data_IF_933838170891
#
_entry.id   IF_933838170891
#
_cell.length_a   1.000
_cell.length_b   1.000
_cell.length_c   1.000
_cell.angle_alpha   90.00
_cell.angle_beta   90.00
_cell.angle_gamma   90.00
#
_symmetry.space_group_name_H-M   'P 1'
#
loop_
_entity.id
_entity.type
_entity.pdbx_description
1 polymer ?
#
# COMPACT_ATOMS: atom_id res chain seq x y z
N UNK A 1 -30.71 10.81 0.65
CA UNK A 1 -29.75 11.47 -0.26
C UNK A 1 -28.16 10.87 -0.01
N UNK A 2 -27.96 10.09 -0.68
CA UNK A 2 -26.74 8.79 -0.71
C UNK A 2 -25.25 9.58 -1.50
N UNK A 3 -24.61 10.04 -0.77
CA UNK A 3 -23.62 10.94 -1.22
C UNK A 3 -22.71 9.99 -2.37
N UNK A 4 -22.61 9.95 -3.56
CA UNK A 4 -22.05 9.63 -4.67
C UNK A 4 -20.45 9.52 -4.64
N UNK A 5 -20.26 8.53 -4.64
CA UNK A 5 -18.46 8.11 -4.95
C UNK A 5 -17.17 8.89 -5.32
N UNK A 6 -16.89 9.12 -4.28
CA UNK A 6 -15.17 9.50 -4.09
C UNK A 6 -14.18 8.25 -3.22
N UNK A 7 -14.42 7.28 -3.96
CA UNK A 7 -14.12 5.85 -3.21
C UNK A 7 -12.75 5.42 -3.72
N UNK A 8 -12.23 5.37 -5.15
CA UNK A 8 -11.24 4.95 -5.00
C UNK A 8 -9.57 5.76 -5.00
N UNK A 9 -10.09 7.33 -4.99
CA UNK A 9 -8.83 7.72 -4.59
C UNK A 9 -8.58 7.49 -3.13
N UNK A 10 -9.58 7.58 -1.86
CA UNK A 10 -8.98 7.32 -0.71
C UNK A 10 -8.61 6.31 -0.27
N UNK A 11 -8.62 4.74 -0.99
CA UNK A 11 -7.62 3.36 -0.82
C UNK A 11 -6.69 3.68 -1.25
N UNK A 12 -6.43 4.38 -2.43
CA UNK A 12 -5.07 5.02 -2.91
C UNK A 12 -3.71 5.55 -2.08
N UNK A 13 -4.76 6.40 -1.70
CA UNK A 13 -4.23 7.39 -0.20
C UNK A 13 -4.01 6.50 0.83
N UNK A 14 -4.38 5.78 1.46
CA UNK A 14 -4.57 5.22 3.06
C UNK A 14 -3.24 4.45 2.43
N UNK A 15 -3.26 3.23 1.12
CA UNK A 15 -2.21 2.64 1.21
C UNK A 15 -0.86 3.14 0.69
N UNK A 16 -1.15 4.12 0.19
CA UNK A 16 0.25 5.00 -0.23
C UNK A 16 0.55 5.67 1.07
N UNK A 17 -0.06 5.70 2.15
CA UNK A 17 0.49 6.08 3.32
C UNK A 17 1.09 5.48 4.48
N UNK A 18 0.29 4.10 4.37
CA UNK A 18 0.88 2.78 4.88
C UNK A 18 2.02 2.65 4.36
N UNK A 19 2.46 2.46 2.86
CA UNK A 19 3.91 1.94 2.52
C UNK A 19 4.83 3.22 2.88
N UNK A 20 4.41 4.40 3.07
CA UNK A 20 5.75 5.35 3.25
C UNK A 20 5.61 5.56 4.78
N UNK A 21 4.61 4.84 5.25
CA UNK A 21 5.14 4.99 6.81
C UNK A 21 5.67 3.43 7.73
N UNK A 22 5.62 2.38 6.67
CA UNK A 22 6.04 1.10 6.55
C UNK A 22 7.91 1.01 5.94
N UNK A 23 8.38 1.89 5.29
CA UNK A 23 9.41 2.31 4.57
C UNK A 23 10.09 3.19 5.74
N UNK A 24 9.49 4.33 6.25
CA UNK A 24 10.33 5.13 7.29
C UNK A 24 10.57 4.14 8.56
N UNK A 25 9.60 3.41 9.23
CA UNK A 25 9.79 2.24 10.05
C UNK A 25 10.88 1.14 9.96
N UNK A 26 10.77 1.16 8.58
CA UNK A 26 12.05 -0.15 8.45
C UNK A 26 13.87 0.88 8.23
N UNK A 27 13.33 2.34 7.91
CA UNK A 27 14.78 3.20 8.31
C UNK A 27 15.20 3.33 9.66
N UNK A 28 14.19 3.43 10.26
CA UNK A 28 14.04 3.47 12.17
C UNK A 28 14.79 2.25 12.57
N UNK A 29 13.74 1.21 12.10
CA UNK A 29 14.72 -0.50 12.76
C UNK A 29 16.10 -0.76 12.11
N UNK A 30 16.36 -0.09 11.63
CA UNK A 30 17.51 -0.61 10.37
C UNK A 30 18.72 0.39 12.08
N UNK A 31 18.14 1.42 11.78
CA UNK A 31 19.22 2.50 12.87
C UNK A 31 19.40 2.01 14.13
N UNK A 32 18.14 1.03 14.61
CA UNK A 32 18.16 0.50 16.02
C UNK A 32 18.65 -1.08 16.01
N UNK A 33 19.33 -1.77 15.05
CA UNK A 33 19.83 -2.98 15.18
C UNK A 33 18.82 -3.87 14.90
N UNK A 34 17.38 -3.56 14.61
CA UNK A 34 16.31 -4.61 14.67
C UNK A 34 15.83 -5.11 13.38
N UNK A 35 16.81 -6.69 13.43
CA UNK A 35 16.71 -7.15 12.00
C UNK A 35 15.50 -8.01 11.95
N UNK A 36 14.73 -8.51 12.97
CA UNK A 36 13.59 -9.25 12.60
C UNK A 36 12.44 -8.02 12.26
N UNK A 37 12.73 -6.54 12.96
CA UNK A 37 11.86 -5.53 12.37
C UNK A 37 11.75 -5.13 11.22
N UNK A 38 12.89 -4.87 10.71
CA UNK A 38 13.40 -4.59 9.23
C UNK A 38 12.94 -5.68 8.26
N UNK A 39 12.99 -6.90 8.49
CA UNK A 39 12.12 -8.01 7.96
C UNK A 39 11.02 -8.08 7.65
N UNK A 40 10.23 -7.88 8.91
CA UNK A 40 9.16 -7.98 8.99
C UNK A 40 8.07 -6.79 8.43
N UNK A 41 8.98 -5.21 8.25
CA UNK A 41 8.86 -4.67 7.14
C UNK A 41 9.15 -4.34 5.25
N UNK A 42 10.22 -5.29 5.63
CA UNK A 42 10.61 -5.46 4.30
C UNK A 42 9.33 -6.49 3.89
N UNK A 43 8.97 -7.37 3.97
CA UNK A 43 7.51 -8.12 3.75
C UNK A 43 6.68 -7.36 3.93
N UNK A 44 6.10 -6.97 4.72
CA UNK A 44 4.82 -5.82 4.58
C UNK A 44 4.59 -4.93 3.32
N UNK A 45 5.95 -4.25 3.22
CA UNK A 45 5.90 -3.58 1.56
C UNK A 45 5.56 -4.57 0.46
N UNK A 46 6.08 -5.57 0.42
CA UNK A 46 6.24 -6.85 -0.29
C UNK A 46 4.60 -7.23 -0.58
N UNK A 47 3.92 -7.34 0.41
CA UNK A 47 2.81 -7.35 0.43
C UNK A 47 1.58 -6.11 -0.07
N UNK A 48 1.66 -5.21 0.51
CA UNK A 48 1.17 -4.19 -0.18
C UNK A 48 1.31 -4.03 -1.74
N UNK A 49 2.73 -4.17 -1.78
CA UNK A 49 2.82 -3.85 -3.23
C UNK A 49 1.90 -5.00 -4.01
N UNK A 50 2.56 -6.36 -3.99
CA UNK A 50 1.41 -7.25 -4.45
C UNK A 50 0.03 -7.01 -4.50
N UNK A 51 -0.78 -6.81 -3.13
CA UNK A 51 -2.11 -6.53 -3.29
C UNK A 51 -2.25 -5.42 -4.30
N UNK A 52 -1.55 -4.54 -4.15
CA UNK A 52 -1.90 -3.21 -5.32
C UNK A 52 -1.62 -3.32 -6.58
N UNK A 53 -0.83 -4.67 -6.98
CA UNK A 53 -0.81 -5.18 -8.61
C UNK A 53 -2.05 -6.28 -8.97
N UNK A 54 -2.22 -6.67 -7.95
CA UNK A 54 -3.64 -7.78 -7.95
C UNK A 54 -5.05 -6.93 -8.00
N UNK A 55 -5.33 -5.32 -6.87
CA UNK A 55 -6.25 -4.45 -7.22
C UNK A 55 -5.96 -3.72 -8.60
N UNK A 56 -4.92 -3.73 -9.30
CA UNK A 56 -4.85 -2.81 -10.56
C UNK A 56 -4.98 -3.74 -11.92
N UNK A 57 -4.68 -4.84 -12.17
CA UNK A 57 -4.95 -5.84 -12.79
C UNK A 57 -6.44 -6.68 -12.52
N UNK A 58 -6.99 -6.41 -11.77
CA UNK A 58 -8.47 -6.52 -12.02
C UNK A 58 -9.58 -5.39 -11.87
N UNK A 59 -8.65 -4.26 -12.72
CA UNK A 59 -9.85 -3.09 -13.03
C UNK A 59 -9.88 -3.68 -14.22
N UNK A 60 -11.02 -3.27 -14.65
CA UNK A 60 -11.75 -3.63 -15.90
C UNK A 60 -11.16 -2.27 -16.26
N UNK A 61 -10.06 -2.43 -17.49
CA UNK A 61 -9.89 -0.94 -17.93
C UNK A 61 -10.85 -0.74 -19.20
N UNK A 62 -11.55 0.24 -18.86
CA UNK A 62 -12.69 0.63 -19.71
C UNK A 62 -13.23 0.37 -20.77
N UNK A 63 -14.41 -0.57 -21.12
CA UNK A 63 -14.70 -0.73 -22.07
C UNK A 63 -15.07 1.20 -22.87
N UNK A 64 -14.18 1.21 -23.70
CA UNK A 64 -14.74 1.98 -24.77
C UNK A 64 -15.86 1.94 -25.30
N UNK A 65 -17.13 1.79 -25.31
CA UNK A 65 -17.90 1.96 -26.26
C UNK A 65 -17.43 2.44 -28.14
#
# INVERSE_FOLDING_TARGET
MDTPIKDKRTRLKITLAAAVFLVATTYVAIFKGMEAVATTCIAGVMTVLSTYIWAETKRPSNPKE
#
